data_IF_392613725613
#
_entry.id   IF_392613725613
#
_cell.length_a   1.000
_cell.length_b   1.000
_cell.length_c   1.000
_cell.angle_alpha   90.00
_cell.angle_beta   90.00
_cell.angle_gamma   90.00
#
_symmetry.space_group_name_H-M   'P 1'
#
loop_
_entity.id
_entity.type
_entity.pdbx_description
1 polymer ?
#
# COMPACT_ATOMS: atom_id res chain seq x y z
N UNK A 1 12.28 -8.75 16.84
CA UNK A 1 12.63 -9.13 14.97
C UNK A 1 13.28 -7.47 14.59
N UNK A 2 14.07 -7.92 13.75
CA UNK A 2 14.82 -6.66 13.44
C UNK A 2 14.35 -6.75 11.47
N UNK A 3 13.92 -6.01 11.14
CA UNK A 3 13.40 -5.97 9.12
C UNK A 3 14.75 -5.40 8.72
N UNK A 4 15.42 -6.06 7.68
CA UNK A 4 16.75 -5.46 7.11
C UNK A 4 16.11 -4.96 5.46
N UNK A 5 16.25 -3.39 5.34
CA UNK A 5 16.01 -3.15 3.86
C UNK A 5 17.53 -3.10 2.89
N UNK A 6 16.81 -3.53 2.12
CA UNK A 6 17.86 -3.85 0.54
C UNK A 6 17.34 -2.73 -0.12
N UNK A 7 16.18 -2.31 -0.56
CA UNK A 7 15.41 -0.99 -1.61
C UNK A 7 15.14 -1.83 -2.44
N UNK A 8 15.25 -3.13 -2.61
CA UNK A 8 14.31 -3.92 -3.45
C UNK A 8 13.33 -5.31 -3.38
N UNK A 9 13.55 -5.52 -2.03
CA UNK A 9 12.34 -6.92 -1.45
C UNK A 9 11.77 -6.49 -0.32
N UNK A 10 11.24 -4.91 0.06
CA UNK A 10 10.34 -5.31 1.29
C UNK A 10 8.90 -5.37 0.88
N UNK A 11 8.40 -6.37 1.66
CA UNK A 11 6.68 -6.93 1.77
C UNK A 11 6.16 -5.84 1.83
N UNK A 12 5.02 -6.10 1.91
CA UNK A 12 3.50 -5.67 2.51
C UNK A 12 3.71 -5.89 3.96
N UNK A 13 3.95 -7.19 4.08
CA UNK A 13 3.71 -7.61 5.49
C UNK A 13 5.05 -6.65 6.35
N UNK A 14 5.88 -7.25 5.98
CA UNK A 14 7.17 -6.43 6.51
C UNK A 14 7.10 -4.54 7.02
N UNK A 15 6.70 -4.06 5.80
CA UNK A 15 6.36 -2.72 6.08
C UNK A 15 5.14 -2.51 7.06
N UNK A 16 3.88 -3.25 7.08
CA UNK A 16 3.07 -3.43 8.35
C UNK A 16 3.72 -4.06 9.63
N UNK A 17 4.27 -4.93 9.66
CA UNK A 17 5.33 -5.04 11.10
C UNK A 17 6.19 -3.84 11.71
N UNK A 18 6.49 -3.17 10.84
CA UNK A 18 7.23 -2.01 11.15
C UNK A 18 6.41 -0.90 11.74
N UNK A 19 5.44 -0.15 10.71
CA UNK A 19 4.36 0.69 10.78
C UNK A 19 3.39 0.82 11.79
N UNK A 20 3.52 -0.55 12.25
CA UNK A 20 2.29 -1.05 13.27
C UNK A 20 2.36 -1.98 14.47
N UNK A 21 3.49 -2.22 14.09
CA UNK A 21 4.31 -3.26 15.38
C UNK A 21 5.66 -2.67 16.18
N UNK A 22 5.86 -1.60 15.32
CA UNK A 22 7.39 -1.16 15.91
C UNK A 22 8.33 -2.13 15.31
N UNK A 23 8.14 -2.94 14.78
CA UNK A 23 10.00 -3.43 14.42
C UNK A 23 10.70 -2.84 14.53
N UNK A 24 12.09 -3.05 14.50
CA UNK A 24 13.09 -2.15 14.34
C UNK A 24 13.43 -2.23 13.06
N UNK A 25 14.20 -1.57 12.47
CA UNK A 25 14.37 -1.46 10.71
C UNK A 25 16.45 -1.04 10.72
N UNK A 26 16.80 -1.88 10.01
CA UNK A 26 18.29 -1.64 9.36
C UNK A 26 18.62 -1.70 7.92
N UNK A 27 19.37 -0.58 7.62
CA UNK A 27 19.53 -1.42 6.25
C UNK A 27 20.44 -2.08 5.72
N UNK A 28 21.00 -2.66 4.88
CA UNK A 28 21.73 -3.48 4.39
C UNK A 28 22.92 -3.26 4.74
N UNK A 29 24.25 -3.90 4.58
CA UNK A 29 25.43 -3.37 4.56
C UNK A 29 25.51 -3.09 2.44
N UNK A 30 24.98 -3.80 2.05
CA UNK A 30 25.46 -3.50 0.58
C UNK A 30 24.36 -2.58 0.42
N UNK A 31 23.38 -1.67 1.10
CA UNK A 31 22.39 -1.01 0.52
C UNK A 31 23.01 0.66 0.83
N UNK A 32 23.62 0.34 1.60
CA UNK A 32 24.69 1.59 2.09
C UNK A 32 25.56 1.72 0.97
N UNK A 33 26.25 0.62 0.89
CA UNK A 33 27.73 0.80 -0.35
C UNK A 33 26.73 1.54 -1.79
N UNK A 34 25.52 0.59 -2.25
CA UNK A 34 24.56 1.60 -3.06
C UNK A 34 24.46 3.08 -2.92
N UNK A 35 23.83 3.23 -1.65
CA UNK A 35 23.70 4.60 -1.40
C UNK A 35 24.73 5.94 -1.67
N UNK A 36 25.99 5.15 -0.85
CA UNK A 36 27.29 6.19 -1.22
C UNK A 36 27.73 6.08 -2.48
N UNK A 37 27.88 5.02 -3.32
CA UNK A 37 27.40 4.63 -5.01
C UNK A 37 27.02 6.08 -5.67
N UNK A 38 25.69 5.73 -5.54
CA UNK A 38 24.91 6.57 -6.16
C UNK A 38 24.91 8.02 -5.53
N UNK A 39 24.99 8.56 -4.57
CA UNK A 39 25.81 9.83 -4.16
C UNK A 39 26.98 10.60 -5.21
N UNK A 40 28.07 9.72 -5.12
CA UNK A 40 28.82 9.89 -5.78
C UNK A 40 28.70 10.06 -7.29
N UNK A 41 28.15 9.51 -7.87
CA UNK A 41 27.53 9.55 -9.41
C UNK A 41 27.18 10.62 -9.48
N UNK A 42 25.61 11.36 -8.71
CA UNK A 42 25.31 12.55 -8.61
C UNK A 42 26.22 13.44 -8.11
N UNK A 43 27.18 13.72 -7.85
CA UNK A 43 28.16 14.39 -6.98
C UNK A 43 29.18 15.00 -8.72
N UNK A 44 29.24 13.84 -9.15
CA UNK A 44 29.75 13.86 -10.29
C UNK A 44 29.16 14.59 -11.57
N UNK A 45 27.60 14.39 -11.77
CA UNK A 45 27.42 14.97 -12.57
C UNK A 45 27.15 16.81 -12.22
N UNK A 46 27.39 17.09 -11.19
CA UNK A 46 27.06 18.63 -10.32
C UNK A 46 28.82 18.82 -11.14
N UNK A 47 29.63 18.07 -10.75
CA UNK A 47 31.16 18.78 -11.22
C UNK A 47 30.90 19.09 -12.67
N UNK A 48 30.66 18.34 -13.40
CA UNK A 48 30.75 18.03 -15.14
C UNK A 48 30.03 19.46 -15.44
N UNK A 49 29.24 20.22 -14.42
CA UNK A 49 27.96 20.99 -14.77
C UNK A 49 26.70 20.14 -15.82
N UNK A 50 26.36 19.28 -15.49
CA UNK A 50 25.32 18.81 -16.25
C UNK A 50 24.19 19.08 -16.05
N UNK A 51 22.93 19.55 -16.56
CA UNK A 51 22.02 20.08 -16.52
C UNK A 51 21.15 19.08 -16.02
N UNK A 52 20.77 19.22 -14.74
CA UNK A 52 20.23 18.23 -13.59
C UNK A 52 18.83 18.50 -13.47
N UNK A 53 17.80 18.19 -13.60
CA UNK A 53 16.50 18.84 -13.67
C UNK A 53 15.82 19.15 -12.17
N UNK A 54 16.12 20.16 -11.47
CA UNK A 54 16.05 20.62 -10.07
C UNK A 54 16.78 20.34 -8.70
N UNK A 55 18.16 20.43 -9.71
CA UNK A 55 19.91 19.93 -8.59
C UNK A 55 19.92 21.23 -9.27
N UNK A 56 20.27 21.30 -10.68
CA UNK A 56 21.26 22.81 -11.13
C UNK A 56 20.31 23.53 -12.22
N UNK A 57 19.48 23.59 -11.80
CA UNK A 57 17.97 24.20 -12.59
C UNK A 57 17.00 24.07 -11.42
N UNK A 58 16.22 24.97 -11.74
CA UNK A 58 14.95 25.57 -11.22
C UNK A 58 13.54 24.37 -11.41
N UNK A 59 12.13 24.49 -10.72
CA UNK A 59 11.73 23.17 -11.08
C UNK A 59 10.23 24.07 -12.24
N UNK A 60 9.21 23.11 -12.33
CA UNK A 60 8.52 23.47 -13.09
C UNK A 60 8.49 24.13 -14.27
N UNK A 61 7.50 25.54 -14.22
CA UNK A 61 7.99 26.79 -14.85
C UNK A 61 9.07 27.31 -15.27
N UNK A 62 9.86 27.20 -13.83
CA UNK A 62 11.12 27.40 -13.44
C UNK A 62 12.40 26.58 -14.02
N UNK A 63 12.24 25.59 -14.51
CA UNK A 63 13.21 24.88 -15.56
C UNK A 63 14.40 25.02 -16.31
N UNK A 64 14.25 26.62 -16.62
CA UNK A 64 15.32 27.35 -17.36
C UNK A 64 16.41 28.01 -16.23
N UNK A 65 15.73 28.12 -14.83
CA UNK A 65 16.78 29.08 -14.35
C UNK A 65 18.15 28.70 -13.63
N UNK A 66 19.38 28.82 -13.76
CA UNK A 66 20.28 27.99 -12.87
C UNK A 66 20.23 28.26 -11.30
N UNK A 67 20.69 27.50 -10.83
CA UNK A 67 20.81 27.71 -9.52
C UNK A 67 22.44 26.69 -9.02
N UNK A 68 23.77 27.60 -8.56
CA UNK A 68 24.42 27.55 -8.13
C UNK A 68 25.35 28.45 -7.07
N UNK A 69 26.40 27.81 -6.39
CA UNK A 69 26.96 27.87 -5.05
C UNK A 69 26.46 28.31 -4.03
N UNK A 70 26.78 29.01 -3.20
CA UNK A 70 25.87 29.16 -1.85
C UNK A 70 23.95 29.20 -1.81
N UNK A 71 24.04 29.38 -3.18
CA UNK A 71 21.93 29.39 -3.48
C UNK A 71 21.95 28.35 -3.20
N UNK A 72 22.62 26.95 -3.56
CA UNK A 72 21.91 25.88 -3.49
C UNK A 72 21.42 25.45 -2.19
N UNK A 73 21.86 25.47 -0.88
CA UNK A 73 21.11 25.32 0.34
C UNK A 73 20.66 25.95 0.78
N UNK A 74 19.97 27.57 0.12
CA UNK A 74 18.87 28.20 0.82
C UNK A 74 18.10 27.54 -0.10
N UNK A 75 18.28 27.49 -1.61
CA UNK A 75 17.13 27.03 -3.04
C UNK A 75 16.44 25.64 -1.96
N UNK A 76 17.25 24.69 -1.61
CA UNK A 76 16.89 23.27 -1.30
C UNK A 76 15.78 23.72 -0.06
N UNK A 77 15.74 24.38 0.76
CA UNK A 77 15.22 25.06 2.08
C UNK A 77 14.18 25.43 1.56
N UNK A 78 13.95 26.67 0.74
CA UNK A 78 13.33 27.17 0.07
C UNK A 78 12.34 26.35 -0.53
N UNK A 79 12.81 25.09 -1.36
CA UNK A 79 11.95 24.45 -1.97
C UNK A 79 11.12 23.25 -0.82
N UNK A 80 11.82 23.05 0.13
CA UNK A 80 10.78 22.37 1.12
C UNK A 80 9.53 23.11 1.53
N UNK A 81 9.82 24.76 1.99
CA UNK A 81 9.14 25.30 2.35
C UNK A 81 7.76 25.75 1.16
N UNK A 82 8.34 25.96 -0.13
CA UNK A 82 6.96 26.54 -1.24
C UNK A 82 6.29 25.05 -1.47
N UNK A 83 7.05 23.80 -1.07
CA UNK A 83 5.77 22.92 -1.09
C UNK A 83 5.29 22.04 0.27
N UNK A 84 5.47 23.51 1.14
CA UNK A 84 4.54 22.93 2.37
C UNK A 84 3.48 23.39 1.94
N UNK A 85 2.73 22.73 1.48
CA UNK A 85 0.93 23.41 1.08
C UNK A 85 0.06 22.05 0.91
N UNK A 86 0.42 20.76 1.96
CA UNK A 86 -0.45 19.76 2.42
C UNK A 86 -1.61 20.51 3.46
N UNK A 87 -3.17 19.85 2.93
CA UNK A 87 -3.66 20.25 3.84
C UNK A 87 -4.47 19.21 4.58
N UNK A 88 -5.69 19.95 5.52
CA UNK A 88 -7.35 18.55 6.02
C UNK A 88 -6.40 17.92 7.51
N UNK A 89 -6.85 17.04 7.91
CA UNK A 89 -6.41 16.91 8.86
C UNK A 89 -5.52 15.84 9.23
N UNK A 90 -4.42 15.79 10.80
CA UNK A 90 -3.26 14.41 10.21
C UNK A 90 -3.51 13.89 9.89
N UNK A 91 -2.69 12.73 9.16
CA UNK A 91 -2.37 11.70 8.69
C UNK A 91 -2.32 10.23 9.91
N UNK A 92 -2.55 9.32 9.70
CA UNK A 92 -2.87 7.98 10.66
C UNK A 92 -1.15 7.93 11.17
N UNK A 93 -0.80 7.61 12.17
CA UNK A 93 0.48 7.34 12.96
C UNK A 93 1.25 5.40 11.71
N UNK A 94 0.48 4.90 12.15
CA UNK A 94 0.60 3.85 10.89
C UNK A 94 1.07 4.57 9.50
N UNK A 95 -0.05 5.05 8.85
CA UNK A 95 0.47 5.38 7.29
C UNK A 95 1.49 6.97 7.20
N UNK A 96 1.95 7.54 8.41
CA UNK A 96 3.44 8.51 8.71
C UNK A 96 4.45 7.38 8.79
N UNK A 97 4.46 6.31 9.39
CA UNK A 97 5.67 5.24 9.68
C UNK A 97 5.72 4.73 8.99
N UNK A 98 4.71 4.06 8.02
CA UNK A 98 4.70 3.57 6.62
C UNK A 98 5.13 4.08 5.52
N UNK A 99 5.09 5.13 5.43
CA UNK A 99 5.69 6.78 3.86
C UNK A 99 7.18 6.37 4.59
N UNK A 100 7.34 6.54 5.67
CA UNK A 100 8.58 6.48 6.14
C UNK A 100 9.71 5.30 6.13
N UNK A 101 9.46 4.12 6.09
CA UNK A 101 9.49 2.80 5.72
C UNK A 101 9.72 2.66 4.32
N UNK A 102 8.95 3.40 3.34
CA UNK A 102 8.96 3.01 2.45
C UNK A 102 9.87 4.12 1.21
N UNK A 103 9.97 5.33 2.18
CA UNK A 103 11.21 6.39 1.77
C UNK A 103 12.18 5.97 1.93
N UNK A 104 12.73 5.18 3.48
CA UNK A 104 13.61 4.27 3.57
C UNK A 104 14.64 3.50 2.73
N UNK A 105 13.30 2.73 2.25
CA UNK A 105 13.44 1.74 1.62
C UNK A 105 13.99 2.06 -0.05
N UNK A 106 13.52 3.51 -0.65
CA UNK A 106 13.43 3.87 -1.72
C UNK A 106 14.77 4.64 -1.98
N UNK A 107 15.11 4.63 -0.70
CA UNK A 107 17.03 5.35 -0.86
C UNK A 107 17.46 4.31 -0.62
N UNK A 108 17.36 3.39 -0.07
CA UNK A 108 18.16 1.92 0.18
C UNK A 108 18.55 1.41 -1.02
N UNK A 109 18.04 1.52 -2.48
CA UNK A 109 17.87 1.48 -3.81
C UNK A 109 19.02 2.33 -4.37
N UNK A 110 19.61 3.06 -3.84
CA UNK A 110 20.88 3.98 -4.31
C UNK A 110 20.43 5.10 -5.79
N UNK A 111 19.15 5.02 -6.16
CA UNK A 111 18.65 5.37 -7.61
C UNK A 111 18.49 6.76 -7.00
N UNK A 112 18.02 7.41 -5.70
CA UNK A 112 17.94 8.66 -5.34
C UNK A 112 18.60 9.46 -5.35
N UNK A 113 20.16 8.96 -5.36
CA UNK A 113 21.28 10.32 -5.05
C UNK A 113 21.63 10.71 -4.21
N UNK A 114 20.19 10.46 -2.64
CA UNK A 114 20.75 11.08 -1.89
C UNK A 114 21.66 10.49 -0.83
N UNK A 115 22.39 11.48 0.08
CA UNK A 115 23.75 10.53 1.35
C UNK A 115 22.67 9.53 2.19
N UNK A 116 23.95 8.41 2.43
CA UNK A 116 23.36 7.66 3.25
C UNK A 116 22.58 8.13 4.63
N UNK A 117 23.09 9.08 4.94
CA UNK A 117 22.57 9.87 6.20
C UNK A 117 21.38 10.26 6.74
N UNK A 118 20.83 10.66 4.96
CA UNK A 118 18.90 10.53 4.78
C UNK A 118 18.24 9.38 5.38
N UNK A 119 18.61 8.17 5.04
CA UNK A 119 18.55 6.90 5.04
C UNK A 119 18.51 6.80 7.15
N UNK A 120 19.53 6.88 7.29
CA UNK A 120 19.91 7.06 8.50
C UNK A 120 18.60 8.08 9.90
N UNK A 121 18.65 9.12 9.40
CA UNK A 121 17.69 10.01 10.07
C UNK A 121 16.47 9.27 9.86
N UNK A 122 15.95 8.95 9.04
CA UNK A 122 14.28 8.26 8.53
C UNK A 122 14.44 6.89 9.65
N UNK A 123 15.48 6.32 9.15
CA UNK A 123 15.15 4.99 10.49
C UNK A 123 15.46 5.36 11.93
N UNK A 124 16.53 5.85 11.86
CA UNK A 124 16.79 6.85 13.79
C UNK A 124 15.41 6.68 14.01
N UNK A 125 14.37 7.49 13.31
CA UNK A 125 13.28 7.98 13.74
C UNK A 125 11.70 6.85 13.82
N UNK A 126 11.97 6.21 12.99
CA UNK A 126 11.46 4.81 13.15
C UNK A 126 11.59 3.84 13.86
N UNK A 127 13.15 3.74 14.39
CA UNK A 127 13.06 2.97 15.31
C UNK A 127 13.15 3.62 17.03
N UNK A 128 13.27 5.36 17.01
CA UNK A 128 12.76 5.53 18.44
C UNK A 128 11.60 6.03 18.02
N UNK A 129 10.38 5.20 17.63
CA UNK A 129 8.73 5.33 17.53
C UNK A 129 8.70 6.26 17.27
N UNK A 130 8.93 7.05 16.40
CA UNK A 130 8.21 8.84 16.14
C UNK A 130 7.55 8.70 15.52
N UNK A 131 6.65 9.53 15.10
CA UNK A 131 5.25 9.91 14.21
C UNK A 131 5.40 11.63 14.21
N UNK A 132 6.04 11.77 13.50
CA UNK A 132 5.94 13.05 12.95
C UNK A 132 4.53 14.02 12.21
N UNK A 133 4.82 15.05 12.27
CA UNK A 133 3.21 15.88 11.98
C UNK A 133 3.45 15.80 10.54
N UNK A 134 2.29 15.39 9.77
CA UNK A 134 2.18 15.20 8.40
C UNK A 134 0.33 15.51 7.84
N UNK A 135 0.39 16.09 7.59
CA UNK A 135 -1.04 16.58 7.06
C UNK A 135 -1.77 15.35 6.14
N UNK A 136 -2.49 14.81 5.82
CA UNK A 136 -3.45 13.73 4.90
C UNK A 136 -3.37 14.29 3.75
N UNK A 137 -4.15 15.29 3.19
CA UNK A 137 -4.19 16.03 1.86
C UNK A 137 -3.34 17.04 1.20
N UNK A 138 -3.50 16.70 -0.40
CA UNK A 138 -2.72 17.81 -0.91
C UNK A 138 -1.66 17.54 -2.04
N UNK A 139 -1.52 15.86 -2.11
CA UNK A 139 -0.81 15.32 -2.90
C UNK A 139 -1.52 15.44 -4.16
N UNK A 140 -0.91 15.25 -5.45
CA UNK A 140 -2.02 15.27 -7.06
C UNK A 140 -1.51 13.90 -7.40
N UNK A 141 -0.68 13.08 -6.71
CA UNK A 141 -0.19 11.89 -7.30
C UNK A 141 0.96 11.30 -8.82
N UNK A 142 1.24 12.71 -8.59
CA UNK A 142 2.65 12.73 -9.08
C UNK A 142 3.55 13.23 -8.58
N UNK A 143 4.15 12.51 -7.40
CA UNK A 143 4.89 12.39 -6.60
C UNK A 143 4.17 13.00 -4.85
N UNK A 144 4.63 12.98 -4.00
CA UNK A 144 3.61 13.28 -2.67
C UNK A 144 4.18 14.47 -1.87
N UNK A 145 4.57 15.81 -3.15
CA UNK A 145 5.47 16.92 -2.47
C UNK A 145 4.89 17.57 -1.54
N UNK A 146 3.96 17.62 -1.57
CA UNK A 146 2.94 18.09 -0.43
C UNK A 146 3.15 17.36 0.88
N UNK A 147 2.35 16.40 1.19
CA UNK A 147 2.81 15.80 3.00
C UNK A 147 3.98 15.47 3.00
N UNK A 148 5.29 14.72 2.01
CA UNK A 148 6.51 14.52 1.87
C UNK A 148 7.10 15.73 2.44
N UNK A 149 6.74 17.15 2.25
CA UNK A 149 7.22 18.43 2.82
C UNK A 149 7.22 18.87 4.37
N UNK A 150 5.94 18.14 4.95
CA UNK A 150 5.43 17.97 6.30
C UNK A 150 6.71 17.41 6.81
N UNK A 151 6.88 16.47 6.48
CA UNK A 151 7.96 15.11 6.82
C UNK A 151 9.22 15.51 6.86
N UNK A 152 9.62 16.25 5.93
CA UNK A 152 11.01 17.12 5.80
C UNK A 152 11.01 18.06 7.00
N UNK A 153 10.46 18.85 6.74
CA UNK A 153 10.21 19.58 7.73
C UNK A 153 10.49 19.50 9.14
N UNK A 154 10.41 18.20 9.77
CA UNK A 154 10.50 17.49 10.57
C UNK A 154 11.95 16.87 11.18
N UNK A 155 11.71 16.36 10.28
CA UNK A 155 12.91 14.97 9.83
C UNK A 155 14.25 15.54 9.99
N UNK A 156 14.13 16.46 9.00
CA UNK A 156 15.64 17.07 8.35
C UNK A 156 16.18 18.65 9.00
N UNK A 157 15.05 18.85 9.96
CA UNK A 157 15.30 20.30 10.57
C UNK A 157 16.58 19.57 11.40
N UNK A 158 17.94 21.44 10.87
CA UNK A 158 18.51 21.47 11.24
C UNK A 158 19.61 20.36 10.45
N UNK A 159 19.62 19.72 9.75
CA UNK A 159 20.28 19.24 8.74
C UNK A 159 20.82 19.96 7.60
N UNK A 160 22.34 20.20 7.12
CA UNK A 160 23.05 20.72 5.88
C UNK A 160 22.37 20.12 4.81
N UNK A 161 21.79 19.94 3.86
CA UNK A 161 21.35 19.65 2.70
C UNK A 161 21.82 19.97 1.86
N UNK A 162 22.00 18.67 0.76
CA UNK A 162 23.38 18.92 -0.20
C UNK A 162 22.34 19.22 -1.25
N UNK A 163 22.81 19.78 -2.22
CA UNK A 163 22.38 20.20 -4.02
C UNK A 163 21.64 18.52 -4.49
N UNK A 164 20.27 19.04 -4.41
CA UNK A 164 19.06 17.63 -4.68
C UNK A 164 18.27 17.11 -3.38
N UNK A 165 19.09 16.65 -2.76
CA UNK A 165 18.91 16.12 -1.26
C UNK A 165 16.99 15.91 -0.96
N UNK A 166 17.15 17.98 -1.22
CA UNK A 166 15.25 18.32 -0.75
C UNK A 166 14.37 17.48 -2.16
N UNK A 167 14.64 17.78 -2.91
CA UNK A 167 13.83 17.31 -3.95
C UNK A 167 13.73 15.98 -4.02
N UNK A 168 14.71 15.56 -3.83
CA UNK A 168 15.24 13.94 -3.47
C UNK A 168 14.21 13.11 -2.69
N UNK A 169 14.28 13.61 -1.01
CA UNK A 169 13.07 13.18 0.09
C UNK A 169 11.76 13.52 -0.55
N UNK A 170 11.37 14.56 -1.10
CA UNK A 170 9.72 15.11 -1.45
C UNK A 170 9.01 14.53 -2.64
N UNK A 171 10.17 14.32 -3.68
CA UNK A 171 9.79 13.79 -4.92
C UNK A 171 9.70 12.60 -5.43
N UNK A 172 9.02 11.68 -4.38
CA UNK A 172 8.81 10.68 -4.98
C UNK A 172 7.11 9.79 -4.11
N UNK A 173 6.35 9.29 -4.70
CA UNK A 173 5.29 8.72 -4.16
C UNK A 173 4.53 8.18 -3.01
N UNK A 174 5.70 7.67 -2.12
CA UNK A 174 5.88 7.09 -0.76
C UNK A 174 4.66 6.76 -0.38
N UNK A 175 4.43 8.15 -0.07
CA UNK A 175 2.74 8.11 1.18
C UNK A 175 1.71 7.61 0.70
N UNK A 176 1.33 7.92 -0.88
CA UNK A 176 0.51 7.23 -1.51
C UNK A 176 0.73 5.47 -1.70
N UNK A 177 1.91 5.12 -1.91
CA UNK A 177 2.52 3.90 -2.12
C UNK A 177 2.36 3.23 -0.64
N UNK A 178 2.54 3.66 0.14
CA UNK A 178 2.73 3.44 2.11
C UNK A 178 1.35 3.39 2.11
N UNK A 179 0.50 4.28 2.00
CA UNK A 179 -1.68 3.98 2.16
C UNK A 179 -2.05 2.92 1.65
N UNK A 180 -1.51 2.87 0.30
CA UNK A 180 -2.03 1.59 -0.59
C UNK A 180 -1.90 0.28 -0.14
N UNK A 181 -0.41 0.11 0.64
CA UNK A 181 0.50 -0.99 1.10
C UNK A 181 -0.34 -1.50 2.47
N UNK A 182 -1.17 -0.44 3.49
CA UNK A 182 -1.57 -0.52 4.56
C UNK A 182 -2.72 -0.70 4.20
N UNK A 183 -3.77 -0.64 2.85
CA UNK A 183 -5.39 -0.71 2.62
C UNK A 183 -5.60 -1.74 2.00
N UNK A 184 -4.53 -2.50 1.56
CA UNK A 184 -4.33 -3.78 0.57
C UNK A 184 -4.36 -4.80 1.25
N UNK A 185 -3.08 -4.50 2.46
CA UNK A 185 -3.27 -5.61 3.25
C UNK A 185 -4.18 -5.58 4.25
N UNK A 186 -4.95 -4.72 5.07
CA UNK A 186 -5.87 -4.55 5.42
C UNK A 186 -7.36 -5.14 4.82
N UNK A 187 -7.68 -5.22 3.44
CA UNK A 187 -8.65 -6.00 2.79
C UNK A 187 -8.30 -7.08 2.42
N UNK A 188 -7.18 -7.99 2.17
CA UNK A 188 -6.52 -8.92 2.32
C UNK A 188 -7.26 -10.05 3.69
N UNK A 189 -6.91 -8.94 4.75
CA UNK A 189 -7.43 -9.76 6.09
C UNK A 189 -8.84 -9.62 6.33
N UNK A 190 -9.83 -8.52 5.90
CA UNK A 190 -10.86 -8.10 5.52
C UNK A 190 -11.80 -9.46 4.91
N UNK A 191 -11.42 -10.00 3.64
CA UNK A 191 -11.53 -11.13 2.93
C UNK A 191 -11.21 -12.07 3.40
N UNK A 192 -10.51 -12.39 4.32
CA UNK A 192 -10.03 -14.02 5.09
C UNK A 192 -10.97 -13.83 5.71
N UNK A 193 -11.56 -12.87 6.81
CA UNK A 193 -12.43 -13.14 7.82
C UNK A 193 -13.94 -13.19 6.98
N UNK A 194 -14.01 -12.26 6.08
CA UNK A 194 -15.41 -12.62 5.32
C UNK A 194 -15.91 -13.79 4.88
N UNK A 195 -14.73 -14.75 4.55
CA UNK A 195 -14.61 -15.90 4.23
C UNK A 195 -15.46 -16.52 5.25
N UNK A 196 -14.75 -16.67 6.68
CA UNK A 196 -14.94 -17.54 7.80
C UNK A 196 -16.60 -16.81 7.82
N UNK A 197 -16.95 -15.76 7.84
CA UNK A 197 -18.29 -15.41 8.29
C UNK A 197 -19.58 -15.92 6.97
N UNK A 198 -18.72 -15.80 5.83
CA UNK A 198 -19.59 -16.53 4.71
C UNK A 198 -19.82 -17.67 4.90
N UNK A 199 -18.88 -18.51 5.63
CA UNK A 199 -19.01 -19.90 5.27
C UNK A 199 -20.31 -20.23 6.89
N UNK A 200 -20.01 -19.81 7.99
CA UNK A 200 -20.59 -19.55 9.45
C UNK A 200 -22.34 -19.08 8.49
N UNK A 201 -22.14 -18.17 7.81
CA UNK A 201 -23.59 -17.65 7.40
C UNK A 201 -24.41 -18.71 6.92
N UNK A 202 -23.44 -19.35 5.72
CA UNK A 202 -24.35 -20.38 4.85
C UNK A 202 -24.89 -21.74 5.93
N UNK A 203 -23.94 -22.21 7.10
CA UNK A 203 -24.38 -23.10 8.12
C UNK A 203 -25.50 -22.61 9.07
N UNK A 204 -25.61 -20.99 9.34
CA UNK A 204 -26.91 -20.56 9.91
C UNK A 204 -28.10 -20.59 9.38
N UNK A 205 -27.93 -20.40 8.07
CA UNK A 205 -29.29 -20.49 7.10
C UNK A 205 -29.71 -21.69 6.45
N UNK A 206 -28.61 -23.24 7.51
CA UNK A 206 -29.25 -24.32 6.73
C UNK A 206 -29.06 -24.51 4.96
N UNK A 207 -28.02 -23.80 4.25
CA UNK A 207 -28.02 -22.87 2.83
C UNK A 207 -27.58 -24.60 2.24
N UNK A 208 -27.80 -24.30 0.80
CA UNK A 208 -27.66 -25.53 0.02
C UNK A 208 -26.81 -25.83 -0.22
N UNK A 209 -25.72 -26.83 -0.16
CA UNK A 209 -24.39 -26.95 -0.05
C UNK A 209 -23.95 -27.00 -1.85
N UNK A 210 -24.72 -27.20 -2.84
CA UNK A 210 -24.88 -27.88 -3.98
C UNK A 210 -23.98 -26.60 -4.40
N UNK A 211 -24.23 -25.10 -4.05
CA UNK A 211 -23.49 -23.72 -4.30
C UNK A 211 -21.79 -23.90 -4.30
N UNK A 212 -21.18 -25.22 -3.82
CA UNK A 212 -19.99 -25.38 -3.15
C UNK A 212 -19.40 -26.50 -4.01
N UNK A 213 -19.94 -27.43 -4.43
CA UNK A 213 -19.81 -28.52 -5.15
C UNK A 213 -18.45 -28.70 -5.94
N UNK A 214 -17.78 -29.68 -5.88
CA UNK A 214 -16.70 -29.55 -6.25
C UNK A 214 -16.41 -29.46 -7.84
N UNK A 215 -17.34 -29.86 -8.61
CA UNK A 215 -17.37 -30.10 -10.07
C UNK A 215 -17.72 -28.55 -10.44
N UNK A 216 -18.00 -27.52 -9.87
CA UNK A 216 -18.92 -26.05 -10.43
C UNK A 216 -17.24 -26.02 -10.59
N UNK A 217 -15.88 -26.09 -10.13
CA UNK A 217 -14.37 -25.33 -10.53
C UNK A 217 -14.18 -25.74 -11.85
N UNK A 218 -14.55 -26.98 -12.29
CA UNK A 218 -13.94 -27.67 -13.77
C UNK A 218 -15.20 -26.55 -14.84
N UNK A 219 -16.63 -26.34 -14.39
CA UNK A 219 -17.64 -25.82 -15.60
C UNK A 219 -17.34 -24.44 -15.64
N UNK A 220 -16.85 -23.88 -14.40
CA UNK A 220 -16.63 -21.92 -14.51
C UNK A 220 -15.22 -21.82 -14.54
N UNK A 221 -14.38 -22.23 -15.08
CA UNK A 221 -12.41 -22.58 -14.82
C UNK A 221 -12.24 -21.04 -14.46
N UNK A 222 -12.51 -20.45 -13.68
CA UNK A 222 -11.62 -18.34 -13.22
C UNK A 222 -10.65 -19.32 -11.61
N UNK A 223 -9.22 -19.04 -11.70
CA UNK A 223 -8.62 -19.76 -11.05
C UNK A 223 -9.11 -19.12 -9.84
N UNK A 224 -9.44 -18.17 -9.06
CA UNK A 224 -10.11 -17.49 -7.78
C UNK A 224 -11.32 -18.21 -7.75
N UNK A 225 -12.00 -18.07 -8.45
CA UNK A 225 -13.25 -18.91 -8.05
C UNK A 225 -12.84 -20.54 -7.35
N UNK A 226 -12.14 -21.50 -7.84
CA UNK A 226 -11.86 -22.61 -7.87
C UNK A 226 -10.88 -22.62 -6.65
N UNK A 227 -10.19 -21.59 -6.09
CA UNK A 227 -9.68 -21.42 -4.58
C UNK A 227 -10.60 -20.73 -3.64
N UNK A 228 -11.37 -19.75 -4.21
CA UNK A 228 -12.38 -19.74 -3.25
C UNK A 228 -13.80 -21.05 -3.11
N UNK A 229 -14.19 -21.89 -3.67
CA UNK A 229 -14.91 -22.94 -3.56
C UNK A 229 -14.03 -23.64 -2.85
N UNK A 230 -12.16 -24.25 -3.01
CA UNK A 230 -12.03 -25.10 -1.91
C UNK A 230 -11.70 -24.45 -1.02
N UNK A 231 -11.69 -23.42 -0.37
CA UNK A 231 -11.85 -22.33 0.70
C UNK A 231 -13.01 -22.74 1.80
N UNK A 232 -14.19 -22.39 0.69
CA UNK A 232 -15.18 -23.08 1.72
C UNK A 232 -15.23 -24.27 2.11
N UNK A 233 -14.86 -25.25 0.97
CA UNK A 233 -15.11 -26.32 1.59
C UNK A 233 -14.42 -27.33 2.87
N UNK A 234 -13.27 -26.73 2.76
CA UNK A 234 -12.52 -26.35 4.09
C UNK A 234 -13.19 -26.18 5.13
N UNK A 235 -13.12 -24.72 5.38
CA UNK A 235 -13.85 -24.35 5.86
C UNK A 235 -15.31 -24.98 6.51
N UNK A 236 -15.89 -25.40 6.32
CA UNK A 236 -17.34 -25.93 6.27
C UNK A 236 -17.12 -28.05 6.38
N UNK A 237 -15.99 -28.20 6.81
CA UNK A 237 -15.52 -29.87 6.10
C UNK A 237 -15.98 -30.60 8.51
N UNK A 238 -16.91 -31.10 7.78
CA UNK A 238 -17.87 -31.89 8.43
C UNK A 238 -19.33 -31.07 9.45
N UNK A 239 -19.24 -30.49 8.72
CA UNK A 239 -20.65 -29.19 8.57
C UNK A 239 -21.85 -30.34 8.58
N UNK A 240 -23.07 -30.31 9.22
CA UNK A 240 -24.28 -30.60 9.11
C UNK A 240 -25.00 -30.35 7.69
N UNK A 241 -24.22 -29.17 6.85
CA UNK A 241 -25.07 -28.76 5.51
C UNK A 241 -24.97 -29.95 4.51
N UNK A 242 -24.09 -30.62 4.66
CA UNK A 242 -23.73 -31.91 3.57
C UNK A 242 -24.27 -33.46 4.07
N UNK A 243 -24.86 -33.20 4.90
CA UNK A 243 -25.51 -34.79 5.99
C UNK A 243 -27.49 -34.17 5.36
N UNK A 244 -27.70 -33.44 6.06
CA UNK A 244 -28.74 -32.69 6.13
C UNK A 244 -29.62 -32.51 4.73
N UNK A 245 -30.74 -32.59 4.67
CA UNK A 245 -31.61 -31.76 3.63
C UNK A 245 -31.49 -30.08 3.46
N UNK A 246 -31.54 -29.73 1.94
CA UNK A 246 -31.26 -28.08 2.21
C UNK A 246 -32.45 -27.80 2.20
N UNK A 247 -32.65 -26.49 3.25
CA UNK A 247 -33.46 -25.58 3.32
C UNK A 247 -34.21 -25.43 2.41
N UNK A 248 -34.00 -24.82 1.52
CA UNK A 248 -34.16 -24.10 0.07
C UNK A 248 -33.84 -25.11 -1.39
N UNK A 249 -34.61 -25.15 -2.01
CA UNK A 249 -34.00 -25.47 -3.30
C UNK A 249 -33.03 -25.09 -3.88
N UNK A 250 -33.31 -23.26 -3.91
CA UNK A 250 -32.26 -22.03 -4.21
C UNK A 250 -32.51 -20.79 -2.86
N UNK A 251 -31.19 -20.63 -2.43
CA UNK A 251 -31.10 -19.86 -1.32
C UNK A 251 -31.26 -18.15 -2.22
N UNK A 252 -31.31 -17.09 -1.70
CA UNK A 252 -30.99 -15.99 -1.74
C UNK A 252 -29.64 -15.82 -2.51
N UNK A 253 -29.71 -15.19 -3.68
CA UNK A 253 -28.40 -14.90 -4.13
C UNK A 253 -27.15 -14.12 -3.69
N UNK A 254 -26.96 -13.58 -2.41
CA UNK A 254 -25.93 -13.68 -1.54
C UNK A 254 -26.04 -14.34 -0.44
N UNK A 255 -26.32 -16.15 -0.93
CA UNK A 255 -25.88 -16.90 -0.24
C UNK A 255 -24.85 -18.09 -1.82
N UNK A 256 -26.25 -17.97 -2.46
CA UNK A 256 -25.80 -19.18 -3.54
C UNK A 256 -24.58 -18.60 -4.74
N UNK A 257 -24.54 -16.97 -4.77
CA UNK A 257 -23.33 -16.38 -5.42
C UNK A 257 -22.15 -15.96 -4.41
N UNK A 258 -22.28 -17.06 -3.06
CA UNK A 258 -21.32 -16.02 -2.10
C UNK A 258 -19.64 -16.46 -2.25
N UNK A 259 -19.37 -17.85 -2.98
CA UNK A 259 -18.39 -17.48 -3.59
C UNK A 259 -17.54 -17.08 -4.45
N UNK A 260 -18.53 -16.76 -5.49
CA UNK A 260 -17.96 -16.36 -6.93
C UNK A 260 -17.94 -14.56 -6.30
N UNK A 261 -18.83 -13.92 -5.92
CA UNK A 261 -18.84 -12.60 -5.22
C UNK A 261 -17.00 -12.49 -3.86
N UNK A 262 -16.98 -13.17 -3.51
CA UNK A 262 -15.56 -13.50 -2.62
C UNK A 262 -14.76 -13.52 -4.14
N UNK A 263 -14.53 -14.34 -4.43
CA UNK A 263 -13.74 -14.91 -6.03
C UNK A 263 -13.03 -13.52 -6.22
N UNK A 264 -13.85 -12.73 -6.69
CA UNK A 264 -13.59 -11.58 -7.76
C UNK A 264 -12.92 -10.49 -6.74
N UNK A 265 -13.77 -10.42 -5.58
CA UNK A 265 -13.17 -8.95 -4.31
C UNK A 265 -11.70 -10.30 -4.17
N UNK A 266 -11.53 -10.94 -4.09
CA UNK A 266 -9.82 -11.55 -3.80
C UNK A 266 -8.81 -11.45 -5.01
N UNK A 267 -9.36 -11.83 -5.86
CA UNK A 267 -8.84 -11.26 -7.20
C UNK A 267 -8.22 -10.35 -7.66
N UNK A 268 -9.19 -9.40 -7.04
CA UNK A 268 -8.89 -7.65 -7.55
C UNK A 268 -7.98 -7.40 -6.55
N UNK A 269 -8.25 -7.92 -5.20
CA UNK A 269 -6.70 -7.34 -4.05
C UNK A 269 -5.34 -8.11 -4.28
N UNK A 270 -5.78 -9.74 -4.80
CA UNK A 270 -4.23 -10.04 -5.27
C UNK A 270 -3.87 -9.43 -6.27
N UNK A 271 -4.34 -8.98 -7.33
CA UNK A 271 -3.97 -8.00 -8.43
C UNK A 271 -3.32 -6.23 -7.62
N UNK A 272 -4.20 -6.03 -6.92
CA UNK A 272 -3.72 -4.58 -5.99
C UNK A 272 -2.84 -4.85 -5.38
N UNK A 273 -2.57 -6.20 -4.56
CA UNK A 273 -1.23 -6.48 -3.66
C UNK A 273 0.29 -6.20 -4.87
N UNK A 274 -0.29 -7.16 -5.78
CA UNK A 274 0.91 -7.55 -6.52
C UNK A 274 1.63 -5.95 -6.80
N UNK A 275 0.76 -5.45 -7.38
CA UNK A 275 0.99 -4.00 -8.18
C UNK A 275 1.88 -3.17 -6.97
N UNK A 276 1.00 -3.14 -5.66
CA UNK A 276 1.34 -2.59 -4.70
C UNK A 276 3.32 -2.91 -4.33
N UNK A 277 3.24 -4.05 -4.50
CA UNK A 277 4.08 -4.79 -3.93
C UNK A 277 5.57 -4.24 -4.72
N UNK A 278 5.46 -4.74 -6.11
CA UNK A 278 6.47 -3.37 -7.16
C UNK A 278 6.25 -1.92 -6.63
N UNK A 279 6.05 -1.43 -6.71
CA UNK A 279 5.64 -0.29 -5.83
C UNK A 279 6.43 0.23 -4.78
N UNK A 280 6.25 -0.44 -3.97
CA UNK A 280 7.18 -0.66 -2.76
C UNK A 280 8.58 -0.56 -2.84
N UNK A 281 9.16 -1.40 -4.35
CA UNK A 281 10.44 -1.64 -4.09
C UNK A 281 10.93 -0.51 -5.79
N UNK A 282 9.94 -0.18 -6.34
CA UNK A 282 10.31 0.81 -7.77
C UNK A 282 11.25 2.19 -6.79
N UNK A 283 11.66 2.80 -8.19
CA UNK A 283 12.50 4.13 -8.05
C UNK A 283 11.51 5.26 -8.67
N UNK A 284 10.52 5.61 -7.65
CA UNK A 284 9.12 6.53 -8.15
C UNK A 284 9.91 7.84 -8.20
N UNK A 285 10.77 8.36 -8.21
CA UNK A 285 11.49 10.21 -8.20
C UNK A 285 12.00 10.35 -9.47
N UNK A 286 12.52 11.55 -9.53
CA UNK A 286 13.14 12.29 -10.98
C UNK A 286 14.21 13.35 -10.68
N UNK A 287 15.37 13.04 -11.01
CA UNK A 287 15.97 12.08 -11.69
C UNK A 287 16.13 10.94 -10.74
N UNK A 288 16.79 9.74 -12.01
CA UNK A 288 17.03 8.58 -11.32
C UNK A 288 18.79 8.02 -11.62
N UNK A 289 19.25 8.04 -10.79
CA UNK A 289 20.08 7.48 -10.68
C UNK A 289 20.38 6.06 -10.88
N UNK A 290 21.57 5.87 -11.98
CA UNK A 290 21.25 4.11 -12.48
C UNK A 290 22.66 4.21 -12.40
N UNK A 291 22.98 3.17 -11.33
CA UNK A 291 24.25 2.91 -10.52
C UNK A 291 24.91 1.91 -10.97
N UNK A 292 24.71 0.86 -12.04
CA UNK A 292 25.29 0.11 -12.92
C UNK A 292 25.93 0.70 -14.20
N UNK A 293 24.99 1.84 -14.49
CA UNK A 293 25.23 2.67 -15.83
C UNK A 293 26.39 3.85 -15.31
N UNK A 294 26.76 3.63 -14.15
CA UNK A 294 27.50 5.16 -13.91
C UNK A 294 26.97 6.51 -14.43
N UNK A 295 25.31 6.64 -14.35
CA UNK A 295 24.94 7.95 -15.04
C UNK A 295 23.35 8.11 -14.31
N UNK A 296 23.18 9.48 -14.98
CA UNK A 296 21.58 10.24 -14.07
C UNK A 296 20.82 10.33 -15.20
N UNK A 297 19.36 10.04 -15.40
CA UNK A 297 18.89 10.21 -16.14
C UNK A 297 17.34 10.34 -15.85
N UNK A 298 16.98 11.56 -16.90
CA UNK A 298 15.75 11.75 -16.67
C UNK A 298 14.23 10.58 -16.55
N UNK A 299 13.17 10.86 -15.81
CA UNK A 299 12.19 9.67 -15.52
C UNK A 299 11.00 9.91 -15.68
N UNK A 300 10.07 9.47 -15.85
CA UNK A 300 8.53 9.74 -15.61
C UNK A 300 8.14 8.50 -14.26
N UNK A 301 8.80 8.34 -13.99
CA UNK A 301 8.35 6.95 -12.53
C UNK A 301 7.77 7.61 -11.27
N UNK A 302 7.48 8.79 -11.66
CA UNK A 302 6.33 9.56 -10.18
C UNK A 302 5.02 9.19 -10.59
N UNK A 303 4.68 8.70 -12.01
CA UNK A 303 3.25 8.25 -12.54
C UNK A 303 3.03 7.43 -11.68
N UNK A 304 1.71 7.52 -11.32
CA UNK A 304 1.31 6.37 -10.19
C UNK A 304 -0.12 6.13 -10.85
N UNK A 305 -0.07 6.15 -12.06
CA UNK A 305 -1.66 5.33 -12.84
C UNK A 305 -1.61 4.17 -12.90
N UNK A 306 -0.77 2.98 -13.03
CA UNK A 306 -0.86 1.84 -12.47
C UNK A 306 -1.61 1.36 -11.18
N UNK A 307 -1.24 1.97 -9.95
CA UNK A 307 -1.15 2.02 -9.06
C UNK A 307 -2.53 2.29 -8.77
N UNK A 308 -3.40 3.47 -8.66
CA UNK A 308 -4.00 4.16 -9.03
C UNK A 308 -5.56 3.64 -9.29
N UNK A 309 -5.10 2.59 -11.01
CA UNK A 309 -6.02 1.77 -11.77
C UNK A 309 -6.50 0.43 -10.90
N UNK A 310 -5.32 -0.36 -10.12
CA UNK A 310 -5.14 -1.23 -9.38
C UNK A 310 -6.05 -1.19 -8.35
N UNK A 311 -6.11 0.13 -7.28
CA UNK A 311 -7.01 0.31 -6.22
C UNK A 311 -8.31 0.63 -6.86
N UNK A 312 -8.62 1.13 -7.58
CA UNK A 312 -10.17 1.48 -8.66
C UNK A 312 -10.49 0.21 -8.76
N UNK A 313 -9.43 -0.73 -9.00
CA UNK A 313 -10.15 -1.73 -9.54
C UNK A 313 -10.62 -2.74 -8.44
N UNK A 314 -9.77 -2.59 -7.34
CA UNK A 314 -9.72 -3.76 -6.06
C UNK A 314 -11.32 -2.88 -5.18
N UNK A 315 -11.03 -1.78 -5.17
CA UNK A 315 -12.33 -1.06 -4.04
C UNK A 315 -13.56 -1.35 -5.28
N UNK A 316 -13.65 -1.14 -6.97
CA UNK A 316 -15.22 -1.94 -7.56
C UNK A 316 -15.34 -3.40 -7.41
N UNK A 317 -14.54 -4.19 -6.77
CA UNK A 317 -14.64 -5.33 -7.26
C UNK A 317 -15.14 -5.76 -5.16
N UNK A 318 -14.30 -5.02 -4.51
CA UNK A 318 -14.88 -4.79 -2.66
C UNK A 318 -16.21 -4.69 -2.75
N UNK A 319 -16.91 -3.70 -2.97
CA UNK A 319 -18.12 -3.13 -2.94
C UNK A 319 -19.52 -4.16 -2.97
N UNK A 320 -19.64 -4.70 -3.88
CA UNK A 320 -20.25 -6.33 -4.13
C UNK A 320 -19.95 -7.49 -3.25
N UNK A 321 -18.58 -7.65 -2.53
CA UNK A 321 -18.81 -8.35 -1.01
C UNK A 321 -19.35 -7.99 -0.41
N UNK A 322 -19.18 -6.58 0.09
CA UNK A 322 -19.36 -6.04 1.13
C UNK A 322 -20.98 -5.87 1.52
N UNK A 323 -21.70 -5.26 0.80
CA UNK A 323 -23.02 -5.42 -0.13
C UNK A 323 -23.15 -6.93 -0.22
N UNK A 324 -22.95 -7.81 -0.69
CA UNK A 324 -23.32 -8.89 -0.41
C UNK A 324 -23.66 -9.51 1.36
N UNK A 325 -22.34 -8.99 2.25
CA UNK A 325 -22.32 -9.48 3.66
C UNK A 325 -23.72 -8.87 4.17
N UNK A 326 -23.30 -7.60 4.21
CA UNK A 326 -24.39 -7.07 5.00
C UNK A 326 -26.13 -7.80 4.33
N UNK A 327 -26.24 -7.78 2.56
CA UNK A 327 -27.50 -8.49 2.64
C UNK A 327 -27.69 -10.21 3.04
N UNK A 328 -26.34 -10.55 3.39
CA UNK A 328 -26.62 -11.77 4.20
C UNK A 328 -27.36 -12.13 5.44
N UNK A 329 -26.68 -10.66 6.09
CA UNK A 329 -27.23 -10.50 7.34
C UNK A 329 -28.57 -10.38 7.53
N UNK A 330 -28.98 -9.53 6.95
CA UNK A 330 -30.90 -9.01 6.54
C UNK A 330 -31.92 -10.09 6.26
N UNK A 331 -31.29 -11.16 6.04
CA UNK A 331 -31.43 -12.67 5.34
C UNK A 331 -31.90 -13.37 6.96
N UNK A 332 -30.64 -13.60 7.45
CA UNK A 332 -30.56 -14.08 8.44
C UNK A 332 -31.54 -13.99 9.63
N UNK A 333 -31.93 -12.30 10.20
CA UNK A 333 -32.63 -11.50 10.41
C UNK A 333 -34.27 -11.96 10.40
N UNK A 334 -34.61 -12.29 9.38
CA UNK A 334 -36.08 -12.51 8.96
C UNK A 334 -36.49 -13.86 9.13
N UNK A 335 -37.70 -14.16 9.57
CA UNK A 335 -37.96 -15.47 9.63
C UNK A 335 -38.24 -16.40 7.98
N UNK A 336 -39.17 -15.45 7.24
CA UNK A 336 -39.12 -16.22 6.13
C UNK A 336 -38.19 -16.75 5.44
N UNK A 337 -37.06 -15.79 5.61
CA UNK A 337 -36.25 -16.44 4.77
C UNK A 337 -35.15 -17.24 5.89
N UNK A 338 -34.43 -17.09 6.70
CA UNK A 338 -33.53 -17.78 7.72
C UNK A 338 -34.65 -19.33 8.44
N UNK A 339 -35.89 -19.32 8.47
CA UNK A 339 -36.83 -20.01 9.48
C UNK A 339 -35.96 -20.17 10.46
N UNK A 340 -35.17 -19.06 11.21
CA UNK A 340 -34.42 -18.78 12.45
C UNK A 340 -35.73 -17.52 13.15
N UNK A 341 -35.73 -17.65 14.43
CA UNK A 341 -36.87 -16.34 15.26
C UNK A 341 -36.40 -14.77 14.33
N UNK A 342 -37.19 -13.71 14.10
CA UNK A 342 -36.95 -12.99 13.80
C UNK A 342 -35.98 -11.81 14.64
N UNK A 343 -35.17 -11.64 14.32
CA UNK A 343 -34.03 -10.18 15.17
C UNK A 343 -33.29 -11.62 15.66
N UNK A 344 -33.05 -13.02 15.50
CA UNK A 344 -32.38 -13.63 16.16
C UNK A 344 -32.81 -13.68 17.64
N UNK A 345 -33.69 -13.35 17.59
CA UNK A 345 -34.35 -13.63 18.91
C UNK A 345 -34.37 -14.90 19.72
N UNK A 346 -33.64 -15.35 20.99
CA UNK A 346 -34.01 -16.03 21.61
C UNK A 346 -35.60 -16.42 21.85
N UNK A 347 -35.96 -17.93 21.85
CA UNK A 347 -37.44 -18.11 21.31
C UNK A 347 -38.21 -17.33 22.65
N UNK A 348 -38.97 -16.69 22.64
CA UNK A 348 -39.42 -16.58 24.63
C UNK A 348 -39.69 -17.78 25.01
N UNK A 349 -39.56 -17.87 26.10
CA UNK A 349 -39.41 -18.36 27.24
C UNK A 349 -40.84 -19.62 27.70
N UNK A 350 -41.54 -20.38 26.61
CA UNK A 350 -42.52 -20.90 27.02
C UNK A 350 -42.85 -21.51 28.22
#
# INVERSE_FOLDING_TARGET
MTVVLTGEDLSLDQLVRIARGSERVEPAASARERMARGREIMERAFARGDAVYGLTTGYGVKKKVAVGGQAIAEFSRRQLHDHRVPQGPPAPPDVVRATMVRLANAFAAGTTGVRPLLADIVIGALNDGRTPAMRRDGSLGASDLAPLSDLAADLLAGVDLQAGEALAFINTSSYGTAGAALAIHDTVRLLDAADVAGALALEGFAANPSVLHQGLEAVRSHPGLARTLRRYRRLLRGSFLFSDAPRNLQDPLTFRSTAAIQAAARDAAEHAAAIVTVELNASQGNPVVLVDHDTVVTAGNYEVLPLAAALDYARLALVPALTAASERTVKLLDTPWSGLPTGLAPAPDT
#
